data_IF_566086321541
#
_entry.id   IF_566086321541
#
_cell.length_a   1.000
_cell.length_b   1.000
_cell.length_c   1.000
_cell.angle_alpha   90.00
_cell.angle_beta   90.00
_cell.angle_gamma   90.00
#
_symmetry.space_group_name_H-M   'P 1'
#
loop_
_entity.id
_entity.type
_entity.pdbx_description
1 polymer ?
#
# COMPACT_ATOMS: atom_id res chain seq x y z
N UNK A 1 8.92 -10.96 -0.03
CA UNK A 1 7.72 -11.63 -1.25
C UNK A 1 7.20 -10.45 -1.72
N UNK A 2 7.31 -10.67 -3.28
CA UNK A 2 6.61 -9.59 -4.10
C UNK A 2 5.04 -9.86 -4.50
N UNK A 3 4.28 -8.75 -4.12
CA UNK A 3 3.03 -9.02 -4.15
C UNK A 3 2.13 -8.01 -5.49
N UNK A 4 2.17 -8.49 -6.68
CA UNK A 4 1.46 -7.90 -7.96
C UNK A 4 0.57 -7.43 -7.39
N UNK A 5 -0.34 -6.16 -6.83
CA UNK A 5 -1.38 -5.98 -6.97
C UNK A 5 -2.29 -5.73 -8.64
N UNK A 6 -4.28 -5.90 -8.26
CA UNK A 6 -4.55 -5.52 -9.58
C UNK A 6 -4.47 -4.31 -10.53
N UNK A 7 -4.76 -4.50 -11.11
CA UNK A 7 -5.27 -3.17 -12.30
C UNK A 7 -6.09 -1.90 -11.58
N UNK A 8 -6.60 -2.44 -10.85
CA UNK A 8 -7.42 -2.23 -10.05
C UNK A 8 -7.51 -1.56 -8.54
N UNK A 9 -7.34 -0.67 -7.87
CA UNK A 9 -7.49 -0.63 -6.43
C UNK A 9 -8.39 0.32 -5.87
N UNK A 10 -9.75 -0.47 -6.05
CA UNK A 10 -10.78 0.39 -6.06
C UNK A 10 -12.30 0.23 -4.53
N UNK A 11 -13.21 0.59 -4.39
CA UNK A 11 -13.92 -0.06 -3.64
C UNK A 11 -14.64 -1.57 -4.46
N UNK A 12 -14.31 -1.56 -5.91
CA UNK A 12 -15.00 -3.04 -6.64
C UNK A 12 -14.14 -3.76 -6.07
N UNK A 13 -12.87 -3.95 -5.84
CA UNK A 13 -11.78 -4.22 -5.87
C UNK A 13 -11.12 -5.08 -4.63
N UNK A 14 -11.47 -4.44 -3.16
CA UNK A 14 -11.31 -3.98 -2.26
C UNK A 14 -10.99 -5.23 -1.45
N UNK A 15 -12.23 -5.61 -1.75
CA UNK A 15 -12.35 -7.03 -0.28
C UNK A 15 -11.50 -8.27 -1.41
N UNK A 16 -11.72 -8.34 -2.41
CA UNK A 16 -10.64 -9.40 -3.36
C UNK A 16 -9.21 -8.87 -2.69
N UNK A 17 -8.65 -7.92 -3.30
CA UNK A 17 -7.03 -7.35 -2.36
C UNK A 17 -6.86 -7.41 -1.21
N UNK A 18 -7.64 -7.52 -0.49
CA UNK A 18 -7.53 -7.68 0.85
C UNK A 18 -7.18 -9.04 1.17
N UNK A 19 -8.29 -9.92 0.65
CA UNK A 19 -7.76 -11.41 1.05
C UNK A 19 -6.71 -11.89 0.93
N UNK A 20 -6.36 -11.12 -1.12
CA UNK A 20 -4.41 -11.69 -1.32
C UNK A 20 -3.74 -10.94 -0.68
N UNK A 21 -3.80 -10.11 0.15
CA UNK A 21 -2.98 -9.26 1.02
C UNK A 21 -2.69 -10.14 2.27
N UNK A 22 -3.82 -10.38 2.75
CA UNK A 22 -3.78 -11.27 4.65
C UNK A 22 -2.92 -12.44 3.82
N UNK A 23 -3.73 -12.92 2.62
CA UNK A 23 -2.54 -14.46 2.68
C UNK A 23 -1.20 -14.37 2.30
N UNK A 24 -0.90 -13.32 1.78
CA UNK A 24 0.81 -13.30 1.54
C UNK A 24 1.37 -12.79 3.05
N UNK A 25 0.60 -12.27 3.63
CA UNK A 25 0.57 -11.43 5.04
C UNK A 25 1.63 -12.68 6.56
N UNK A 26 0.46 -13.51 6.15
CA UNK A 26 0.06 -14.86 6.69
C UNK A 26 1.53 -16.10 6.58
N UNK A 27 1.95 -15.87 5.13
CA UNK A 27 3.17 -16.33 5.21
C UNK A 27 4.60 -16.35 5.88
N UNK A 28 4.67 -14.91 6.69
CA UNK A 28 5.36 -14.55 7.62
C UNK A 28 6.31 -14.16 6.90
N UNK A 29 6.18 -13.55 5.75
CA UNK A 29 7.41 -12.50 4.92
C UNK A 29 7.13 -11.51 5.08
N UNK A 30 8.20 -10.86 4.57
CA UNK A 30 8.11 -9.18 4.60
C UNK A 30 7.35 -9.46 3.66
N UNK A 31 6.94 -7.90 2.73
CA UNK A 31 6.14 -8.05 1.58
C UNK A 31 6.88 -6.69 0.72
N UNK A 32 6.87 -6.83 -0.06
CA UNK A 32 7.02 -5.53 -1.13
C UNK A 32 6.09 -5.72 -2.21
N UNK A 33 5.23 -4.79 -2.55
CA UNK A 33 4.15 -4.88 -3.35
C UNK A 33 4.46 -3.86 -4.67
N UNK A 34 4.02 -4.05 -5.31
CA UNK A 34 3.99 -4.29 -6.96
C UNK A 34 3.00 -3.62 -7.57
N UNK A 35 2.86 -2.10 -7.73
CA UNK A 35 2.11 -1.64 -8.08
C UNK A 35 2.75 -1.05 -9.50
N UNK A 36 3.32 -1.21 -10.14
CA UNK A 36 2.95 -0.60 -11.28
C UNK A 36 2.07 -1.06 -12.73
N UNK A 37 1.32 -1.61 -12.31
CA UNK A 37 -0.16 -2.30 -13.61
C UNK A 37 -1.27 -1.43 -12.64
N UNK A 38 -1.01 -0.66 -11.63
CA UNK A 38 -2.55 0.20 -11.12
C UNK A 38 -2.66 1.47 -12.36
N UNK A 39 -3.77 0.60 -12.94
CA UNK A 39 -4.51 1.80 -13.84
C UNK A 39 -5.64 3.38 -13.22
N UNK A 40 -6.08 2.09 -12.10
CA UNK A 40 -7.43 3.05 -11.41
C UNK A 40 -7.17 2.76 -9.90
N UNK A 41 -7.80 3.96 -9.00
CA UNK A 41 -7.30 3.97 -7.53
C UNK A 41 -8.17 4.87 -6.75
N UNK A 42 -8.79 4.68 -5.93
CA UNK A 42 -9.52 5.54 -5.07
C UNK A 42 -9.19 5.40 -3.76
N UNK A 43 -9.79 6.03 -3.26
CA UNK A 43 -9.92 6.10 -1.79
C UNK A 43 -9.29 4.60 -1.04
N UNK A 44 -10.50 4.05 -1.27
CA UNK A 44 -10.63 2.80 -0.22
C UNK A 44 -9.21 1.46 -1.23
N UNK A 45 -8.99 2.17 -2.39
CA UNK A 45 -7.73 1.25 -2.50
C UNK A 45 -6.46 1.70 -1.86
N UNK A 46 -6.27 2.95 -1.50
CA UNK A 46 -5.39 3.42 -0.95
C UNK A 46 -5.58 3.23 0.84
N UNK A 47 -7.13 3.45 1.14
CA UNK A 47 -6.76 2.89 2.26
C UNK A 47 -6.34 0.97 2.89
N UNK A 48 -6.90 0.25 1.57
CA UNK A 48 -6.25 -0.59 1.42
C UNK A 48 -5.02 -0.71 1.82
N UNK A 49 -4.18 -0.66 1.03
CA UNK A 49 -2.87 -0.60 0.67
C UNK A 49 -1.68 0.13 2.44
N UNK A 50 -2.92 1.07 2.99
CA UNK A 50 -2.37 1.47 4.79
C UNK A 50 -2.45 0.55 5.26
N UNK A 51 -3.93 -0.28 5.54
CA UNK A 51 -4.23 -1.05 6.56
C UNK A 51 -3.25 -2.38 6.08
N UNK A 52 -2.52 -2.50 4.63
CA UNK A 52 -1.95 -3.86 4.95
C UNK A 52 -0.34 -3.27 5.81
N UNK A 53 -0.15 -2.04 5.19
CA UNK A 53 1.13 -1.78 5.74
C UNK A 53 1.08 -1.51 7.09
N UNK A 54 -0.16 -1.36 8.06
CA UNK A 54 0.10 -1.80 9.51
C UNK A 54 0.26 -2.86 10.18
N UNK A 55 -0.78 -3.68 9.17
CA UNK A 55 -0.97 -5.14 9.50
C UNK A 55 0.42 -5.57 9.55
N UNK A 56 1.54 -5.58 8.87
CA UNK A 56 2.42 -5.94 8.51
C UNK A 56 3.40 -5.54 9.97
N UNK A 57 3.30 -4.74 9.86
CA UNK A 57 3.83 -3.84 10.87
C UNK A 57 3.32 -4.46 12.19
N UNK A 58 2.49 -4.76 12.69
CA UNK A 58 1.71 -5.56 13.57
C UNK A 58 2.17 -6.67 13.98
N UNK A 59 2.25 -7.46 12.61
CA UNK A 59 3.01 -8.89 12.79
C UNK A 59 4.45 -8.86 13.08
N UNK A 60 5.03 -7.62 13.08
CA UNK A 60 6.71 -7.72 12.73
C UNK A 60 7.09 -7.71 11.43
N UNK A 61 6.57 -7.30 10.45
CA UNK A 61 7.19 -7.40 9.33
C UNK A 61 7.36 -6.10 8.85
N UNK A 62 8.07 -6.45 7.53
CA UNK A 62 8.23 -4.98 6.61
C UNK A 62 7.05 -5.04 5.52
N UNK A 63 6.75 -3.74 5.37
CA UNK A 63 5.78 -3.46 4.36
C UNK A 63 6.53 -2.46 3.29
N UNK A 64 6.94 -2.46 2.10
CA UNK A 64 7.46 -1.67 1.20
C UNK A 64 6.45 -1.37 0.00
N UNK A 65 6.43 -0.04 -0.80
CA UNK A 65 6.21 0.11 -1.79
C UNK A 65 6.62 0.96 -2.67
N UNK A 66 7.85 0.62 -3.02
CA UNK A 66 8.78 1.15 -3.91
C UNK A 66 8.44 2.15 -4.57
N UNK A 67 8.81 3.70 -4.85
CA UNK A 67 8.08 4.28 -6.00
C UNK A 67 8.32 4.04 -7.04
N UNK A 68 9.63 3.03 -7.55
CA UNK A 68 9.53 2.67 -8.82
C UNK A 68 8.93 1.62 -9.16
N UNK A 69 8.08 0.86 -8.46
CA UNK A 69 7.27 -0.01 -8.72
C UNK A 69 5.44 0.54 -8.35
N UNK A 70 5.51 1.92 -8.66
CA UNK A 70 4.12 2.47 -8.74
C UNK A 70 3.91 2.85 -9.76
N UNK A 71 2.70 2.71 -10.41
CA UNK A 71 2.24 3.06 -11.73
C UNK A 71 2.55 4.94 -11.32
N UNK A 72 1.71 5.41 -12.76
CA UNK A 72 1.80 6.64 -12.92
C UNK A 72 0.67 7.01 -11.89
N UNK A 73 -0.45 6.55 -12.36
CA UNK A 73 -2.03 6.60 -11.55
C UNK A 73 -2.11 6.14 -9.89
N UNK A 74 -0.56 5.50 -9.52
CA UNK A 74 -0.77 5.53 -8.47
C UNK A 74 0.19 6.61 -7.74
N UNK A 75 1.06 7.39 -8.09
CA UNK A 75 1.86 7.76 -7.74
C UNK A 75 1.26 8.85 -7.75
N UNK A 76 0.45 8.95 -8.54
CA UNK A 76 -0.24 10.66 -8.00
C UNK A 76 -1.48 10.63 -7.28
N UNK A 77 -2.32 9.63 -7.03
CA UNK A 77 -2.88 9.29 -6.57
C UNK A 77 -2.32 9.52 -4.52
N UNK A 78 -1.49 8.99 -4.44
CA UNK A 78 -0.67 9.02 -3.35
C UNK A 78 -0.69 10.59 -3.16
N UNK A 79 -0.07 11.09 -4.04
CA UNK A 79 0.77 12.61 -3.83
C UNK A 79 -0.51 13.20 -3.24
N UNK A 80 -1.72 13.28 -3.94
CA UNK A 80 -2.93 14.02 -3.94
C UNK A 80 -3.73 13.54 -2.75
N UNK A 81 -3.41 12.36 -1.92
CA UNK A 81 -3.96 11.98 -1.22
C UNK A 81 -3.23 12.46 0.35
N UNK A 82 -1.85 12.70 -0.08
CA UNK A 82 -1.21 13.03 1.00
C UNK A 82 -0.96 11.67 1.77
N UNK A 83 -0.83 10.50 1.37
CA UNK A 83 -0.32 8.95 2.04
C UNK A 83 0.51 8.88 1.77
N UNK A 84 1.61 9.61 0.65
CA UNK A 84 3.01 8.97 0.25
C UNK A 84 3.80 8.69 1.36
N UNK A 85 4.27 9.92 2.37
CA UNK A 85 4.63 9.83 3.47
C UNK A 85 4.60 8.23 4.23
N UNK A 86 3.75 8.04 4.76
CA UNK A 86 2.81 6.73 4.99
C UNK A 86 3.31 5.19 4.62
N UNK A 87 2.79 5.36 3.85
CA UNK A 87 3.29 4.05 2.76
C UNK A 87 4.71 3.84 2.08
N UNK A 88 5.62 5.08 1.78
CA UNK A 88 6.39 4.95 1.34
C UNK A 88 7.50 5.23 1.78
N UNK A 89 7.75 6.34 2.29
CA UNK A 89 8.96 7.19 3.32
C UNK A 89 8.88 6.53 4.61
N UNK A 90 7.88 6.12 5.51
CA UNK A 90 8.42 5.64 6.47
C UNK A 90 8.19 6.40 7.47
N UNK A 91 8.00 8.05 7.48
CA UNK A 91 7.67 8.64 7.91
C UNK A 91 7.57 8.97 9.23
N UNK A 92 7.62 8.79 9.68
CA UNK A 92 7.45 8.54 11.46
C UNK A 92 7.62 10.43 11.56
N UNK A 93 8.09 10.70 11.05
CA UNK A 93 8.34 12.00 11.74
C UNK A 93 6.97 12.45 11.12
N UNK A 94 6.20 12.53 10.35
CA UNK A 94 5.09 13.30 10.62
C UNK A 94 4.75 13.94 11.34
N UNK A 95 4.44 13.16 12.17
CA UNK A 95 3.54 13.73 13.14
C UNK A 95 3.87 14.73 13.71
N UNK A 96 5.27 14.62 13.61
CA UNK A 96 5.95 15.37 13.97
C UNK A 96 4.78 16.99 13.58
N UNK A 97 4.74 16.71 12.44
CA UNK A 97 5.06 18.40 12.34
C UNK A 97 3.84 18.72 12.55
N UNK A 98 3.12 18.42 12.99
CA UNK A 98 2.12 18.98 13.24
C UNK A 98 2.30 19.57 14.10
N UNK A 99 2.49 19.68 14.30
CA UNK A 99 2.39 20.16 15.09
C UNK A 99 1.90 20.82 15.13
#
# INVERSE_FOLDING_TARGET
MVLLVSEELTISTVVEEKARLLAALELGEDLQVDGRGVREVDVAGLQLLLAAKHEAEARGRTFSLPTAMCSEALTQALALAALADALIAQGPATEAQHG
#
